data_IF_170292937407
#
_entry.id   IF_170292937407
#
_cell.length_a   1.000
_cell.length_b   1.000
_cell.length_c   1.000
_cell.angle_alpha   90.00
_cell.angle_beta   90.00
_cell.angle_gamma   90.00
#
_symmetry.space_group_name_H-M   'P 1'
#
loop_
_entity.id
_entity.type
_entity.pdbx_description
1 polymer ?
#
# COMPACT_ATOMS: atom_id res chain seq x y z
N UNK A 1 9.04 -8.69 -22.28
CA UNK A 1 9.75 -8.10 -20.88
C UNK A 1 8.97 -7.13 -20.35
N UNK A 2 9.40 -7.61 -19.21
CA UNK A 2 8.78 -6.93 -18.12
C UNK A 2 9.00 -5.62 -18.33
N UNK A 3 8.51 -4.21 -17.77
CA UNK A 3 8.92 -2.80 -17.41
C UNK A 3 8.53 -3.16 -15.55
N UNK A 4 9.87 -2.50 -15.31
CA UNK A 4 10.11 -2.66 -13.84
C UNK A 4 9.67 -1.40 -13.05
N UNK A 5 9.49 -0.21 -13.90
CA UNK A 5 9.19 1.08 -13.18
C UNK A 5 7.64 0.99 -13.42
N UNK A 6 7.40 0.00 -14.01
CA UNK A 6 5.86 0.65 -13.28
C UNK A 6 5.38 -0.22 -13.08
N UNK A 7 3.67 0.23 -12.12
CA UNK A 7 3.58 -0.75 -11.41
C UNK A 7 2.51 -1.93 -11.85
N UNK A 8 2.75 -3.34 -11.41
CA UNK A 8 1.71 -4.04 -11.97
C UNK A 8 0.58 -4.08 -12.14
N UNK A 9 -0.33 -4.66 -13.42
CA UNK A 9 -2.10 -4.31 -13.04
C UNK A 9 -2.40 -4.96 -12.26
N UNK A 10 -1.98 -5.85 -11.66
CA UNK A 10 -2.53 -6.81 -10.93
C UNK A 10 -2.64 -5.75 -9.10
N UNK A 11 -1.91 -4.70 -8.75
CA UNK A 11 -1.50 -4.19 -7.82
C UNK A 11 -2.35 -2.65 -8.49
N UNK A 12 -2.63 -2.51 -9.48
CA UNK A 12 -3.34 -1.40 -9.80
C UNK A 12 -4.75 -2.13 -9.41
N UNK A 13 -5.02 -3.10 -9.97
CA UNK A 13 -6.60 -3.54 -9.31
C UNK A 13 -6.47 -3.79 -8.03
N UNK A 14 -5.77 -4.32 -7.36
CA UNK A 14 -5.93 -4.82 -6.02
C UNK A 14 -6.16 -3.10 -4.81
N UNK A 15 -5.46 -2.35 -5.63
CA UNK A 15 -5.87 -0.85 -4.74
C UNK A 15 -7.22 -0.39 -4.99
N UNK A 16 -8.14 -1.13 -5.61
CA UNK A 16 -9.71 -0.53 -5.83
C UNK A 16 -10.14 -1.10 -4.64
N UNK A 17 -10.84 0.30 -3.98
CA UNK A 17 -11.21 -0.58 -3.29
C UNK A 17 -12.50 -0.32 -2.50
N UNK A 18 -13.13 -1.02 -2.01
CA UNK A 18 -14.84 -0.44 -1.62
C UNK A 18 -14.92 0.83 -0.61
N UNK A 19 -13.83 1.30 -0.24
CA UNK A 19 -13.67 2.28 1.02
C UNK A 19 -12.83 3.55 -0.06
N UNK A 20 -13.61 4.11 0.00
CA UNK A 20 -13.18 5.31 -1.31
C UNK A 20 -11.83 6.06 -0.13
N UNK A 21 -11.87 6.37 0.68
CA UNK A 21 -10.64 7.10 1.20
C UNK A 21 -9.32 6.26 0.81
N UNK A 22 -9.92 5.08 0.93
CA UNK A 22 -8.10 3.43 0.82
C UNK A 22 -7.96 3.30 -0.58
N UNK A 23 -8.97 3.88 -1.45
CA UNK A 23 -9.04 3.40 -3.11
C UNK A 23 -7.72 4.69 -3.20
N UNK A 24 -8.61 6.09 -3.06
CA UNK A 24 -7.43 7.47 -3.32
C UNK A 24 -5.89 7.05 -2.85
N UNK A 25 -6.24 6.78 -1.53
CA UNK A 25 -4.50 6.71 -0.46
C UNK A 25 -3.95 5.61 -1.74
N UNK A 26 -3.96 4.15 -1.87
CA UNK A 26 -3.24 3.59 -2.38
C UNK A 26 -3.31 3.44 -3.35
N UNK A 27 -4.38 4.01 -4.35
CA UNK A 27 -3.70 4.10 -5.94
C UNK A 27 -2.97 5.37 -5.79
N UNK A 28 -2.89 6.36 -5.09
CA UNK A 28 -1.83 7.38 -5.32
C UNK A 28 -0.41 7.04 -4.61
N UNK A 29 -0.73 6.12 -3.98
CA UNK A 29 0.99 5.64 -3.20
C UNK A 29 1.35 5.11 -4.24
N UNK A 30 0.71 3.99 -4.61
CA UNK A 30 1.41 3.06 -5.87
C UNK A 30 2.34 3.84 -7.10
N UNK A 31 1.03 5.26 -7.46
CA UNK A 31 2.02 5.74 -8.68
C UNK A 31 3.07 6.37 -8.37
N UNK A 32 2.57 6.87 -7.41
CA UNK A 32 3.75 7.89 -7.06
C UNK A 32 4.95 7.75 -5.50
N UNK A 33 4.84 6.34 -5.05
CA UNK A 33 5.74 6.22 -4.18
C UNK A 33 6.40 4.88 -4.41
N UNK A 34 5.58 3.71 -4.95
CA UNK A 34 5.92 2.43 -5.14
C UNK A 34 6.56 2.26 -6.46
N UNK A 35 7.27 2.77 -7.24
CA UNK A 35 8.48 3.00 -8.04
C UNK A 35 9.65 3.36 -7.50
N UNK A 36 9.35 4.07 -6.63
CA UNK A 36 10.76 4.38 -5.72
C UNK A 36 11.02 2.85 -4.76
N UNK A 37 9.71 2.02 -4.09
CA UNK A 37 10.28 1.30 -3.45
C UNK A 37 11.36 0.27 -4.11
N UNK A 38 12.16 -0.16 -2.27
CA UNK A 38 13.26 -1.33 -2.53
C UNK A 38 12.31 -2.22 -2.30
N UNK A 39 13.28 -3.20 -2.76
CA UNK A 39 11.84 -4.47 -3.43
C UNK A 39 11.55 -5.18 -1.82
N UNK A 40 12.06 -5.75 -0.77
CA UNK A 40 11.42 -5.77 0.22
C UNK A 40 9.89 -5.13 0.31
N UNK A 41 10.02 -4.02 0.24
CA UNK A 41 9.03 -2.97 0.73
C UNK A 41 7.41 -3.40 -0.27
N UNK A 42 8.41 -3.31 -1.89
CA UNK A 42 7.07 -3.84 -2.82
C UNK A 42 6.31 -5.01 -2.68
N UNK A 43 7.33 -5.92 -2.24
CA UNK A 43 6.44 -7.16 -1.46
C UNK A 43 5.65 -6.82 -0.16
N UNK A 44 6.01 -6.46 0.47
CA UNK A 44 5.07 -6.23 1.74
C UNK A 44 3.90 -5.34 1.33
N UNK A 45 3.99 -4.15 0.19
CA UNK A 45 2.31 -3.81 -0.47
C UNK A 45 2.09 -4.36 -0.49
N UNK A 46 2.54 -5.44 -1.84
CA UNK A 46 1.82 -6.37 -2.33
C UNK A 46 0.54 -7.14 -1.09
N UNK A 47 1.79 -7.66 -0.11
CA UNK A 47 0.84 -8.18 1.01
C UNK A 47 -0.17 -7.66 1.63
N UNK A 48 0.43 -6.37 2.03
CA UNK A 48 -0.67 -5.72 2.69
C UNK A 48 -2.01 -5.53 1.91
N UNK A 49 -1.96 -5.43 0.87
CA UNK A 49 -3.32 -5.66 -0.11
C UNK A 49 -4.20 -6.49 -0.06
N UNK A 50 -3.47 -7.80 0.16
CA UNK A 50 -4.39 -8.83 0.71
C UNK A 50 -5.28 -8.72 1.61
N UNK A 51 -5.01 -7.86 3.00
CA UNK A 51 -5.80 -7.53 3.67
C UNK A 51 -7.21 -6.73 3.27
N UNK A 52 -8.12 -6.77 4.07
CA UNK A 52 -9.67 -6.11 4.16
C UNK A 52 -9.12 -4.89 4.38
N UNK A 53 -10.33 -4.03 3.67
CA UNK A 53 -10.34 -2.67 3.68
C UNK A 53 -10.16 -1.89 5.87
N UNK A 54 -10.63 -2.36 6.29
CA UNK A 54 -11.27 -2.39 7.70
C UNK A 54 -10.10 -2.23 8.40
N UNK A 55 -8.98 -3.88 7.84
CA UNK A 55 -7.94 -3.77 8.28
C UNK A 55 -6.53 -2.61 7.97
N UNK A 56 -6.63 -2.88 7.22
CA UNK A 56 -5.53 -1.85 6.45
C UNK A 56 -5.88 -0.25 7.24
N UNK A 57 -7.56 -0.20 7.45
CA UNK A 57 -7.58 1.37 7.67
C UNK A 57 -7.38 1.68 9.33
N UNK A 58 -7.24 0.28 9.92
CA UNK A 58 -6.94 0.66 11.27
C UNK A 58 -5.42 0.60 11.76
N UNK A 59 -4.48 -0.28 10.62
CA UNK A 59 -3.56 0.09 10.64
C UNK A 59 -2.80 1.58 10.34
N UNK A 60 -3.34 2.35 9.14
CA UNK A 60 -3.47 3.49 9.40
C UNK A 60 -3.45 4.46 10.32
N UNK A 61 -4.55 4.16 10.82
CA UNK A 61 -5.46 5.06 11.69
C UNK A 61 -4.36 4.95 13.48
N UNK A 62 -3.67 3.80 13.41
CA UNK A 62 -2.83 3.50 14.33
C UNK A 62 -3.99 2.62 15.46
N UNK A 63 -4.75 2.16 15.39
CA UNK A 63 -5.80 1.56 16.10
C UNK A 63 -5.80 0.01 16.24
N UNK A 64 -4.66 -0.35 15.18
CA UNK A 64 -4.13 -1.71 15.31
C UNK A 64 -2.95 -1.82 14.65
N UNK A 65 -2.58 -2.63 15.66
CA UNK A 65 -0.74 -3.03 14.66
C UNK A 65 -0.71 -3.67 14.09
N UNK A 66 -0.09 -3.71 12.64
CA UNK A 66 -0.24 -4.43 11.92
C UNK A 66 1.30 -5.23 12.46
N UNK A 67 1.21 -6.44 11.23
CA UNK A 67 2.04 -7.75 11.38
C UNK A 67 3.30 -7.03 11.40
N UNK A 68 4.95 -7.60 11.86
CA UNK A 68 6.02 -7.21 12.33
C UNK A 68 6.44 -6.70 11.03
N UNK A 69 6.15 -7.84 9.88
CA UNK A 69 6.83 -7.37 8.16
C UNK A 69 5.65 -6.46 7.82
N UNK A 70 4.40 -6.17 8.06
CA UNK A 70 3.76 -4.64 7.45
C UNK A 70 4.05 -3.30 8.04
N UNK A 71 5.05 -3.09 9.47
CA UNK A 71 5.37 -2.30 9.72
C UNK A 71 5.77 -1.12 8.94
N UNK A 72 6.84 -1.74 8.49
CA UNK A 72 7.31 -0.55 7.46
C UNK A 72 6.77 0.25 6.58
N UNK A 73 5.80 -0.65 5.73
CA UNK A 73 5.12 -0.43 4.65
C UNK A 73 3.69 0.50 5.04
N UNK A 74 3.58 0.58 6.50
CA UNK A 74 2.40 1.03 6.68
C UNK A 74 2.70 2.70 7.02
N UNK A 75 3.98 2.54 7.38
CA UNK A 75 4.84 3.71 8.18
C UNK A 75 4.76 4.54 6.63
N UNK A 76 5.32 3.71 5.76
CA UNK A 76 5.64 4.55 4.31
C UNK A 76 4.31 5.03 3.43
N UNK A 77 3.62 4.32 4.10
CA UNK A 77 1.95 4.73 3.43
C UNK A 77 1.30 5.92 4.36
N UNK A 78 1.93 6.05 6.18
CA UNK A 78 1.44 7.38 6.41
C UNK A 78 2.15 8.25 6.33
N UNK A 79 2.80 8.41 6.13
CA UNK A 79 4.15 9.69 5.76
C UNK A 79 4.05 10.00 4.43
N UNK A 80 3.19 9.21 3.41
CA UNK A 80 2.78 9.80 1.86
C UNK A 80 1.44 10.35 2.17
N UNK A 81 0.35 9.88 2.93
CA UNK A 81 -0.68 10.66 3.38
C UNK A 81 -1.09 11.87 4.43
N UNK A 82 0.51 11.78 4.78
CA UNK A 82 0.49 13.05 5.96
C UNK A 82 0.58 14.43 4.73
N UNK A 83 0.97 14.09 3.50
CA UNK A 83 2.37 15.10 3.09
C UNK A 83 0.67 16.28 2.66
#
# INVERSE_FOLDING_TARGET
MTDTTAPPGRLRWLCRRGMRELDVLLSGFLEQEYPRLEEPLKADFAALLESQDPEIWAYLLGRAEPEPGLAGIIRRIRDFSAR
#
